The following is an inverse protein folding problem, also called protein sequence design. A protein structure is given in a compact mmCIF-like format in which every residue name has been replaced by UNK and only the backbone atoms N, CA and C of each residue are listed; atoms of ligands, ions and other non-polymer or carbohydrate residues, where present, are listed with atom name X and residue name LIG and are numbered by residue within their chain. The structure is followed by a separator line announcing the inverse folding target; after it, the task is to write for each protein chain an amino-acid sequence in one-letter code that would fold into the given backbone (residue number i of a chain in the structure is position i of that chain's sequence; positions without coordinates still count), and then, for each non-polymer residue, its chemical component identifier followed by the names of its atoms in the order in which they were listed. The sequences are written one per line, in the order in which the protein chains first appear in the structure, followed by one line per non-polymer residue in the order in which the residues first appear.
data_IF_491744396861
#
_entry.id   IF_491744396861
#
_cell.length_a   1.000
_cell.length_b   1.000
_cell.length_c   1.000
_cell.angle_alpha   90.00
_cell.angle_beta   90.00
_cell.angle_gamma   90.00
#
_symmetry.space_group_name_H-M   'P 1'
#
loop_
_entity.id
_entity.type
_entity.pdbx_description
1 polymer ?
#
# COMPACT_ATOMS: atom_id res chain seq x y z
N UNK A 1 -30.22 8.30 -22.34
CA UNK A 1 -28.79 8.59 -22.01
C UNK A 1 -28.45 9.28 -21.07
N UNK A 2 -28.32 8.62 -19.99
CA UNK A 2 -27.65 9.44 -18.95
C UNK A 2 -26.07 9.40 -19.32
N UNK A 3 -25.25 10.82 -18.94
CA UNK A 3 -24.17 11.09 -18.94
C UNK A 3 -23.01 10.08 -18.59
N UNK A 4 -22.10 9.54 -19.37
CA UNK A 4 -20.62 8.92 -18.47
C UNK A 4 -20.07 10.13 -17.79
N UNK A 5 -20.84 11.24 -17.52
CA UNK A 5 -20.36 11.82 -15.92
C UNK A 5 -20.64 11.63 -14.84
N UNK A 6 -22.27 11.39 -14.80
CA UNK A 6 -22.79 10.83 -13.93
C UNK A 6 -22.53 9.43 -13.33
N UNK A 7 -21.84 8.66 -14.42
CA UNK A 7 -21.42 7.09 -13.58
C UNK A 7 -20.32 6.98 -13.08
N UNK A 8 -19.54 8.03 -13.94
CA UNK A 8 -18.42 8.86 -12.90
C UNK A 8 -17.97 9.15 -11.44
N UNK A 9 -19.21 9.73 -11.34
CA UNK A 9 -19.51 10.85 -9.64
C UNK A 9 -20.01 9.97 -8.86
N UNK A 10 -20.79 9.06 -9.39
CA UNK A 10 -21.73 7.98 -8.55
C UNK A 10 -20.42 6.98 -8.14
N UNK A 11 -19.57 6.64 -9.21
CA UNK A 11 -18.29 5.31 -8.52
C UNK A 11 -17.31 6.33 -7.42
N UNK A 12 -16.86 7.28 -8.02
CA UNK A 12 -15.81 8.18 -7.07
C UNK A 12 -16.67 8.36 -5.40
N UNK A 13 -17.95 8.63 -5.43
CA UNK A 13 -18.87 9.16 -3.98
C UNK A 13 -18.76 7.50 -3.13
N UNK A 14 -18.73 6.46 -4.20
CA UNK A 14 -19.14 4.87 -3.36
C UNK A 14 -17.23 4.76 -2.72
N UNK A 15 -16.50 5.06 -3.68
CA UNK A 15 -15.18 4.75 -3.09
C UNK A 15 -15.01 5.89 -2.48
N UNK A 16 -14.72 6.93 -2.07
CA UNK A 16 -14.40 8.12 -1.00
C UNK A 16 -15.79 7.50 0.25
N UNK A 17 -16.95 7.03 0.05
CA UNK A 17 -17.42 6.45 1.16
C UNK A 17 -17.09 5.55 1.89
N UNK A 18 -16.30 4.66 1.33
CA UNK A 18 -15.24 3.44 1.42
C UNK A 18 -14.28 3.34 2.57
N UNK A 19 -13.26 4.47 1.25
CA UNK A 19 -12.24 4.77 2.07
C UNK A 19 -12.15 5.47 3.83
N UNK A 20 -14.03 6.48 3.62
CA UNK A 20 -14.35 6.92 5.42
C UNK A 20 -14.60 6.22 6.24
N UNK A 21 -15.25 4.95 5.48
CA UNK A 21 -15.78 3.63 6.69
C UNK A 21 -14.50 2.93 6.92
N UNK A 22 -13.23 2.81 6.00
CA UNK A 22 -11.75 2.18 6.76
C UNK A 22 -11.62 3.27 7.62
N UNK A 23 -10.90 4.32 7.49
CA UNK A 23 -10.44 5.47 8.41
C UNK A 23 -11.34 5.46 9.52
N UNK A 24 -12.41 5.44 9.85
CA UNK A 24 -13.01 5.58 11.10
C UNK A 24 -12.85 4.24 11.88
N UNK A 25 -12.32 3.00 11.29
CA UNK A 25 -12.02 1.99 12.09
C UNK A 25 -10.52 2.21 12.63
N UNK A 26 -9.69 3.09 12.03
CA UNK A 26 -8.24 3.01 12.43
C UNK A 26 -8.09 3.60 13.64
N UNK A 27 -8.33 2.75 15.02
CA UNK A 27 -8.44 3.51 16.50
C UNK A 27 -7.22 4.63 16.56
N UNK A 28 -5.83 4.50 15.68
CA UNK A 28 -5.27 5.46 16.39
C UNK A 28 -5.57 6.84 15.42
N UNK A 29 -6.16 6.95 14.26
CA UNK A 29 -6.33 7.62 13.67
C UNK A 29 -7.40 8.77 13.82
N UNK A 30 -8.52 8.12 14.95
CA UNK A 30 -9.31 8.79 15.30
C UNK A 30 -9.51 9.09 17.04
N UNK A 31 -8.33 8.90 17.67
CA UNK A 31 -7.75 9.66 18.44
C UNK A 31 -6.87 10.79 18.27
N UNK A 32 -6.74 12.10 19.23
CA UNK A 32 -6.16 13.18 18.36
C UNK A 32 -4.95 13.46 19.06
N UNK A 33 -4.87 12.49 19.99
CA UNK A 33 -3.47 12.58 20.65
C UNK A 33 -2.19 11.95 19.64
N UNK A 34 -2.82 10.19 19.16
CA UNK A 34 -2.18 9.48 17.99
C UNK A 34 -1.96 9.76 17.10
N UNK A 35 -3.12 10.41 16.30
CA UNK A 35 -3.23 11.13 15.19
C UNK A 35 -2.12 12.12 15.12
N UNK A 36 -2.09 13.55 16.52
CA UNK A 36 -0.64 14.12 16.50
C UNK A 36 0.82 13.19 16.26
N UNK A 37 0.96 11.76 16.87
CA UNK A 37 1.88 11.34 16.91
C UNK A 37 2.02 11.33 15.12
N UNK A 38 1.11 10.03 14.91
CA UNK A 38 1.60 9.40 13.27
C UNK A 38 1.53 10.46 12.13
N UNK A 39 1.37 11.51 12.38
CA UNK A 39 1.37 12.52 11.05
C UNK A 39 1.97 13.39 11.38
N UNK A 40 3.31 13.56 12.49
CA UNK A 40 4.17 14.70 12.70
C UNK A 40 5.53 14.00 12.92
N UNK A 41 5.26 12.55 13.51
CA UNK A 41 6.57 12.17 14.29
C UNK A 41 7.50 11.20 13.57
N UNK A 42 7.45 11.36 12.24
CA UNK A 42 8.98 10.94 11.53
C UNK A 42 10.63 11.41 11.85
N UNK A 43 10.41 12.65 11.97
CA UNK A 43 11.98 13.15 12.40
C UNK A 43 12.14 13.10 13.87
N UNK A 44 12.54 11.95 14.58
CA UNK A 44 12.97 12.26 15.84
C UNK A 44 12.51 11.26 16.72
N UNK A 45 11.81 9.86 16.88
CA UNK A 45 11.63 9.21 17.73
C UNK A 45 12.06 7.96 17.93
N UNK A 46 12.37 7.67 18.85
CA UNK A 46 12.84 6.42 19.15
C UNK A 46 11.99 5.04 18.73
N UNK A 47 10.61 4.95 18.33
CA UNK A 47 9.88 3.76 17.63
C UNK A 47 9.48 4.15 16.37
N UNK A 48 10.72 4.32 15.24
CA UNK A 48 10.49 4.51 14.02
C UNK A 48 9.96 3.17 13.34
N UNK A 49 10.01 1.97 14.06
CA UNK A 49 9.31 0.55 13.46
C UNK A 49 8.12 0.45 13.94
N UNK A 50 7.71 1.07 15.37
CA UNK A 50 5.94 0.84 15.57
C UNK A 50 5.28 1.39 14.38
N UNK A 51 5.97 2.89 14.56
CA UNK A 51 5.33 4.17 12.88
C UNK A 51 5.20 3.44 12.02
N UNK A 52 6.30 2.46 11.33
CA UNK A 52 6.25 1.93 10.47
C UNK A 52 5.07 0.53 10.26
N UNK A 53 4.90 -0.33 11.32
CA UNK A 53 4.17 -0.97 10.97
C UNK A 53 2.78 -0.53 11.13
N UNK A 54 2.54 -0.02 11.75
CA UNK A 54 1.34 0.84 12.09
C UNK A 54 1.13 1.56 10.34
N UNK A 55 1.55 2.07 9.45
CA UNK A 55 1.13 2.79 8.36
C UNK A 55 1.59 1.50 7.13
N UNK A 56 2.53 0.30 7.09
CA UNK A 56 2.40 -0.34 6.57
C UNK A 56 1.15 -1.10 6.70
N UNK A 57 0.13 -1.62 7.61
CA UNK A 57 -0.96 -2.16 8.12
C UNK A 57 -2.14 -1.84 7.43
N UNK A 58 -1.73 -0.20 7.83
CA UNK A 58 -2.92 0.93 7.16
C UNK A 58 -2.90 0.56 5.75
N UNK A 59 -1.62 0.82 5.09
CA UNK A 59 -1.87 0.73 3.73
C UNK A 59 -2.30 0.44 3.11
N UNK A 60 -1.44 -1.04 3.70
CA UNK A 60 -2.33 -2.94 2.80
C UNK A 60 -3.63 -2.70 2.91
N UNK A 61 -4.26 -2.55 4.61
CA UNK A 61 -5.89 -2.36 4.56
C UNK A 61 -6.22 -1.34 4.06
N UNK A 62 -6.06 -0.06 3.74
CA UNK A 62 -6.55 0.44 2.53
C UNK A 62 -6.94 0.16 1.18
N UNK A 63 -5.52 -0.70 0.93
CA UNK A 63 -5.24 -1.02 -0.86
C UNK A 63 -6.37 -2.05 -1.26
N UNK A 64 -6.40 -3.01 0.17
CA UNK A 64 -7.20 -4.17 -0.43
C UNK A 64 -8.16 -4.43 0.43
N UNK A 65 -8.73 -3.54 1.35
CA UNK A 65 -10.42 -3.15 1.92
C UNK A 65 -11.42 -2.29 1.20
N UNK A 66 -10.16 -1.14 0.94
CA UNK A 66 -10.92 0.21 0.92
C UNK A 66 -11.03 0.33 -0.89
N UNK A 67 -9.89 0.62 -1.25
CA UNK A 67 -9.76 1.00 -2.34
C UNK A 67 -10.20 -0.13 -3.22
N UNK A 68 -10.39 -1.45 -3.44
CA UNK A 68 -10.23 -2.63 -3.98
C UNK A 68 -9.53 -2.68 -5.39
N UNK A 69 -8.56 -2.07 -5.45
CA UNK A 69 -8.18 -1.72 -6.52
C UNK A 69 -7.20 -2.54 -6.79
N UNK A 70 -6.40 -3.22 -7.60
CA UNK A 70 -5.07 -4.23 -7.96
C UNK A 70 -3.69 -3.30 -7.79
N UNK A 71 -4.17 -1.62 -8.07
CA UNK A 71 -3.36 -0.88 -8.56
C UNK A 71 -3.31 0.58 -7.68
N UNK A 72 -2.67 1.08 -7.58
CA UNK A 72 -2.82 2.70 -6.99
C UNK A 72 -1.75 3.44 -6.62
N UNK A 73 -1.85 4.58 -7.28
CA UNK A 73 -0.22 5.63 -7.23
C UNK A 73 -0.23 6.06 -5.40
N UNK A 74 1.40 6.22 -5.12
CA UNK A 74 1.67 6.26 -4.12
C UNK A 74 0.92 7.84 -3.61
N UNK A 75 0.98 8.48 -4.73
CA UNK A 75 0.26 10.09 -4.67
C UNK A 75 -1.31 9.55 -4.09
N UNK A 76 -1.84 8.72 -4.78
CA UNK A 76 -3.50 8.19 -4.75
C UNK A 76 -3.69 7.99 -3.11
N UNK A 77 -2.75 7.24 -2.56
CA UNK A 77 -2.57 6.55 -1.32
C UNK A 77 -2.32 7.87 -0.33
N UNK A 78 -1.41 8.62 -0.56
CA UNK A 78 -1.42 9.61 0.52
C UNK A 78 -1.93 10.26 0.65
N UNK A 79 -3.08 10.56 -0.68
CA UNK A 79 -4.63 11.69 -0.52
C UNK A 79 -5.77 11.04 0.34
N UNK A 80 -5.90 9.52 0.62
CA UNK A 80 -6.89 9.36 0.88
C UNK A 80 -6.37 9.19 2.66
N UNK A 81 -5.16 9.71 3.14
CA UNK A 81 -4.70 9.75 4.31
C UNK A 81 -4.78 11.79 4.87
N UNK A 82 -4.71 12.44 3.81
CA UNK A 82 -5.46 13.64 4.05
C UNK A 82 -6.76 14.00 4.94
N UNK A 83 -6.28 13.85 6.08
CA UNK A 83 -7.85 13.80 6.84
C UNK A 83 -7.89 15.73 7.68
N UNK A 84 -9.36 16.00 7.59
CA UNK A 84 -9.30 17.49 8.04
C UNK A 84 -8.45 18.19 7.67
N UNK A 85 -7.79 18.28 6.55
CA UNK A 85 -6.44 19.01 6.23
C UNK A 85 -5.50 19.17 6.16
N UNK A 86 -4.92 17.98 7.27
CA UNK A 86 -3.96 17.78 7.67
C UNK A 86 -3.48 16.40 7.05
N UNK A 87 -2.13 17.03 6.74
CA UNK A 87 -0.98 15.90 5.56
C UNK A 87 -0.04 15.00 6.68
N UNK A 88 -0.15 13.65 5.91
CA UNK A 88 0.86 12.95 7.01
C UNK A 88 2.35 12.57 6.63
N UNK A 89 2.95 13.87 7.31
CA UNK A 89 4.23 14.26 6.46
C UNK A 89 5.41 12.84 6.20
N UNK A 90 5.47 11.97 7.17
CA UNK A 90 6.43 10.78 7.00
C UNK A 90 5.69 9.27 5.99
N UNK A 91 4.53 9.74 5.64
CA UNK A 91 3.81 8.19 5.18
C UNK A 91 4.40 8.41 3.62
N UNK A 92 4.96 9.59 2.66
CA UNK A 92 5.71 8.98 1.65
C UNK A 92 6.82 8.61 1.96
N UNK A 93 8.06 8.80 2.83
CA UNK A 93 9.15 7.75 3.16
C UNK A 93 8.78 6.67 4.16
N UNK A 94 7.56 6.19 4.70
CA UNK A 94 6.89 5.49 4.45
C UNK A 94 7.12 3.87 3.58
N UNK A 95 6.28 4.67 2.76
CA UNK A 95 5.55 4.02 1.32
C UNK A 95 7.01 3.97 0.16
N UNK A 96 8.11 4.61 0.99
CA UNK A 96 9.87 4.37 -0.16
C UNK A 96 10.35 3.06 0.56
N UNK A 97 9.74 3.29 2.04
CA UNK A 97 11.02 2.10 2.53
C UNK A 97 9.73 0.73 2.39
N UNK A 98 8.59 0.89 2.38
CA UNK A 98 7.65 -0.24 1.68
C UNK A 98 8.35 -0.78 0.62
N UNK A 99 8.25 -0.04 -0.07
CA UNK A 99 9.43 -0.29 -1.64
C UNK A 99 10.72 -0.97 -1.54
N UNK A 100 11.17 -0.30 -0.35
CA UNK A 100 12.83 -0.77 -0.35
C UNK A 100 12.37 -2.19 -0.19
N UNK A 101 11.32 -2.75 1.31
CA UNK A 101 10.96 -4.04 1.74
C UNK A 101 10.58 -5.21 0.72
N UNK A 102 10.04 -4.37 -0.74
CA UNK A 102 9.59 -4.70 -1.49
C UNK A 102 8.22 -5.15 -1.11
N UNK A 103 7.46 -4.86 -0.34
CA UNK A 103 6.18 -4.82 0.11
C UNK A 103 5.00 -4.22 -0.42
N UNK A 104 5.72 -3.17 -1.86
CA UNK A 104 5.31 -2.30 -2.64
C UNK A 104 6.00 -2.42 -3.94
N UNK A 105 5.16 -3.16 -4.66
CA UNK A 105 5.57 -3.21 -6.30
C UNK A 105 5.60 -2.78 -7.49
N UNK A 106 6.39 -1.93 -7.88
CA UNK A 106 5.87 -0.93 -8.86
C UNK A 106 5.07 -2.08 -10.02
N UNK A 107 3.76 -1.72 -10.54
CA UNK A 107 3.39 -2.00 -12.27
C UNK A 107 3.88 -2.29 -12.78
N UNK A 108 4.62 -1.33 -13.45
CA UNK A 108 6.11 -1.99 -14.47
C UNK A 108 6.37 -3.17 -14.06
N UNK A 109 7.00 -3.48 -13.11
CA UNK A 109 8.06 -4.14 -12.59
C UNK A 109 7.08 -5.60 -12.74
N UNK A 110 6.07 -5.65 -11.95
CA UNK A 110 5.08 -7.01 -12.15
C UNK A 110 4.74 -7.65 -13.31
N UNK A 111 4.61 -6.39 -14.63
CA UNK A 111 3.86 -6.94 -15.41
C UNK A 111 5.41 -7.20 -16.53
N UNK A 112 6.37 -6.96 -16.25
CA UNK A 112 7.82 -7.29 -17.15
C UNK A 112 8.01 -9.27 -17.26
N UNK A 113 8.14 -9.23 -17.97
CA UNK A 113 8.24 -10.67 -18.42
C UNK A 113 9.69 -11.27 -17.65
N UNK A 114 10.81 -10.13 -17.68
CA UNK A 114 11.84 -10.61 -16.45
C UNK A 114 11.43 -11.04 -14.87
N UNK A 115 10.01 -10.27 -14.28
CA UNK A 115 9.76 -10.44 -13.22
C UNK A 115 9.35 -12.33 -12.96
N UNK A 116 8.61 -12.39 -13.94
CA UNK A 116 7.97 -14.00 -13.84
C UNK A 116 9.33 -15.42 -14.42
N UNK A 117 10.40 -14.72 -15.32
CA UNK A 117 11.24 -15.40 -15.65
C UNK A 117 12.50 -15.57 -14.32
N UNK A 118 12.69 -14.41 -13.96
CA UNK A 118 13.75 -14.80 -12.22
C UNK A 118 13.14 -14.83 -11.25
N UNK A 119 11.44 -14.91 -11.28
CA UNK A 119 10.68 -15.42 -9.91
C UNK A 119 10.23 -17.01 -10.60
N UNK A 120 10.92 -17.82 -9.81
CA UNK A 120 10.33 -19.07 -8.89
C UNK A 120 10.34 -17.92 -7.57
N UNK A 121 9.14 -17.72 -7.52
CA UNK A 121 8.63 -16.28 -6.63
C UNK A 121 8.88 -16.91 -5.09
N UNK A 122 8.49 -18.76 -5.08
CA UNK A 122 9.21 -19.51 -4.12
C UNK A 122 10.22 -19.41 -3.59
N UNK A 123 11.39 -19.71 -4.59
CA UNK A 123 13.14 -19.32 -3.98
C UNK A 123 13.18 -18.48 -3.58
N UNK A 124 12.57 -16.80 -4.31
CA UNK A 124 13.72 -15.52 -4.39
C UNK A 124 13.38 -15.99 -2.48
N UNK A 125 11.93 -15.70 -1.84
CA UNK A 125 11.57 -15.72 -0.74
C UNK A 125 12.65 -16.44 0.52
N UNK A 126 13.44 -17.47 0.08
CA UNK A 126 14.91 -18.38 0.68
C UNK A 126 15.84 -17.48 0.21
N UNK A 127 16.10 -17.52 -0.84
CA UNK A 127 17.18 -16.39 -1.00
C UNK A 127 17.32 -15.28 -0.23
N UNK A 128 16.75 -14.22 0.25
CA UNK A 128 16.72 -13.08 0.91
C UNK A 128 17.04 -13.48 2.14
N UNK A 129 17.23 -14.10 2.92
CA UNK A 129 18.31 -14.20 4.05
C UNK A 129 19.36 -14.19 3.76
N UNK A 130 19.85 -14.62 2.03
CA UNK A 130 21.32 -14.20 2.63
C UNK A 130 22.68 -13.60 1.76
N UNK A 131 21.93 -11.80 1.18
CA UNK A 131 22.08 -11.15 -0.14
C UNK A 131 22.14 -9.62 0.66
N UNK A 132 22.47 -9.61 2.31
CA UNK A 132 22.54 -8.16 2.37
C UNK A 132 24.00 -7.51 1.69
N UNK A 133 24.50 -8.15 1.17
CA UNK A 133 26.03 -7.39 1.27
C UNK A 133 26.08 -6.74 -0.14
N UNK A 134 25.01 -6.49 -1.12
CA UNK A 134 25.49 -6.03 -2.32
C UNK A 134 24.52 -5.28 -2.85
N UNK A 135 23.47 -5.11 -2.17
CA UNK A 135 21.91 -4.40 -2.97
C UNK A 135 22.61 -3.35 -3.63
N UNK A 136 22.44 -2.79 -4.81
CA UNK A 136 22.25 -1.48 -5.87
C UNK A 136 21.00 -0.66 -4.70
N UNK A 137 21.32 0.14 -4.81
CA UNK A 137 20.29 1.72 -3.93
C UNK A 137 18.99 1.35 -4.21
N UNK A 138 17.97 1.05 -3.05
CA UNK A 138 16.52 0.73 -3.49
C UNK A 138 16.52 1.83 -4.19
N UNK A 139 15.40 1.37 -5.51
CA UNK A 139 14.69 2.07 -6.29
C UNK A 139 13.83 3.20 -5.58
N UNK A 140 14.21 4.34 -6.45
CA UNK A 140 13.21 5.63 -5.98
C UNK A 140 11.73 5.71 -5.92
N UNK A 141 10.51 6.11 -5.32
CA UNK A 141 9.56 5.78 -5.31
C UNK A 141 9.06 7.07 -6.37
N UNK A 142 8.64 6.72 -7.64
CA UNK A 142 7.94 7.58 -8.11
C UNK A 142 6.63 8.22 -7.60
N UNK A 143 5.95 8.91 -7.13
CA UNK A 143 4.75 9.02 -6.65
C UNK A 143 3.70 9.15 -7.70
N UNK A 144 3.72 9.16 -9.06
CA UNK A 144 2.84 8.85 -10.23
C UNK A 144 2.48 7.57 -10.70
N UNK A 145 3.40 6.78 -10.39
CA UNK A 145 3.52 5.52 -10.75
C UNK A 145 2.99 4.27 -9.90
N UNK A 146 1.53 3.83 -10.38
CA UNK A 146 1.07 2.88 -10.02
C UNK A 146 1.86 1.52 -9.28
N UNK A 147 1.24 1.63 -8.04
CA UNK A 147 2.35 0.26 -7.41
C UNK A 147 1.10 -0.78 -6.89
N UNK A 148 1.37 -1.82 -6.68
CA UNK A 148 0.62 -2.83 -5.82
C UNK A 148 1.07 -3.48 -4.13
N UNK A 149 -0.05 -4.02 -3.33
CA UNK A 149 0.50 -4.81 -2.26
C UNK A 149 1.11 -5.97 -2.73
N UNK A 150 1.87 -6.72 -2.45
CA UNK A 150 2.62 -7.94 -2.23
C UNK A 150 1.97 -8.71 -1.61
N UNK A 151 1.87 -8.06 -0.31
CA UNK A 151 0.48 -9.00 0.79
C UNK A 151 -0.98 -8.80 0.06
N UNK A 152 -1.28 -7.92 -0.72
CA UNK A 152 -2.57 -8.29 -1.02
C UNK A 152 -2.70 -9.40 -2.63
N UNK A 153 -1.37 -9.32 -3.28
CA UNK A 153 -1.62 -10.35 -4.13
C UNK A 153 -1.25 -12.07 -3.70
N UNK A 154 -0.17 -12.30 -2.98
CA UNK A 154 -0.45 -13.30 -1.73
C UNK A 154 -1.51 -13.91 -1.26
N UNK A 155 -2.41 -12.99 -0.73
CA UNK A 155 -3.99 -13.17 -0.01
C UNK A 155 -4.91 -13.86 -1.15
N UNK A 156 -4.37 -12.83 -2.52
CA UNK A 156 -5.44 -13.08 -3.62
C UNK A 156 -5.25 -14.50 -4.24
N UNK A 157 -3.71 -14.71 -4.12
CA UNK A 157 -3.34 -15.95 -4.90
C UNK A 157 -3.99 -17.33 -3.57
N UNK A 158 -3.40 -16.87 -2.90
CA UNK A 158 -4.35 -18.07 -1.38
C UNK A 158 -5.42 -18.14 -1.78
N UNK A 159 -6.68 -17.22 -2.22
CA UNK A 159 -8.56 -17.47 -1.99
C UNK A 159 -8.18 -18.06 -3.50
N UNK A 160 -7.42 -17.68 -4.93
CA UNK A 160 -7.88 -18.36 -6.07
C UNK A 160 -7.68 -19.80 -5.59
N UNK A 161 -6.34 -19.98 -5.17
CA UNK A 161 -5.89 -21.61 -4.72
C UNK A 161 -7.26 -22.55 -3.87
N UNK A 162 -7.47 -21.78 -3.07
CA UNK A 162 -8.57 -22.48 -2.19
C UNK A 162 -9.99 -22.62 -3.19
N UNK A 163 -9.87 -21.90 -3.61
CA UNK A 163 -11.27 -21.81 -4.34
C UNK A 163 -11.20 -23.52 -5.36
N UNK A 164 -10.18 -23.29 -6.18
CA UNK A 164 -9.78 -24.46 -6.79
C UNK A 164 -9.83 -26.00 -6.26
N UNK A 165 -8.78 -25.96 -5.20
CA UNK A 165 -9.29 -26.62 -4.05
C UNK A 165 -10.33 -27.36 -3.61
N UNK A 166 -11.48 -26.41 -3.34
CA UNK A 166 -12.76 -26.89 -3.19
C UNK A 166 -13.95 -27.03 -4.47
N UNK A 167 -13.49 -27.75 -5.42
CA UNK A 167 -13.77 -27.83 -6.84
C UNK A 167 -13.66 -29.06 -6.84
#
# INVERSE_FOLDING_TARGET
RLKMSDELDVFNLQREEKVSQFLKKVDRLNDPKEMHYVYLSYDHLEDEEELYEFWRDTVHGLLGKALNKTFASPEEIFNCFVIKGKKPIGLMNILQEMKSRKELIDKEELLSETYYSEASWLSSQFSRVMSWVSAPAPPELDPSKEVVSAVWLENACKSVLDWAYRQ
#
